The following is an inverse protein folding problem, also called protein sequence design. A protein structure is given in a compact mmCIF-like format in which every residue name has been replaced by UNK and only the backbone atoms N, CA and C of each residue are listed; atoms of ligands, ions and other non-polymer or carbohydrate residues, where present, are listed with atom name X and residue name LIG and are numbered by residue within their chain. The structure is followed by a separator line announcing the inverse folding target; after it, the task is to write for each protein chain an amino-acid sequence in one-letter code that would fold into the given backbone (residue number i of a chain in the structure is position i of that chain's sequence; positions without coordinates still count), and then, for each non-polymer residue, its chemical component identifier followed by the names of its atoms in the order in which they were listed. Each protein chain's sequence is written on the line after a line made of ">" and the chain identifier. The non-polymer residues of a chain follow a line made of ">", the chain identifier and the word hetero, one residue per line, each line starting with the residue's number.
data_IF_365457255438
#
_entry.id   IF_365457255438
#
_cell.length_a   1.000
_cell.length_b   1.000
_cell.length_c   1.000
_cell.angle_alpha   90.00
_cell.angle_beta   90.00
_cell.angle_gamma   90.00
#
_symmetry.space_group_name_H-M   'P 1'
#
loop_
_entity.id
_entity.type
_entity.pdbx_description
1 polymer ?
#
# COMPACT_ATOMS: atom_id res chain seq x y z
N UNK A 1 0.86 3.07 -19.05
CA UNK A 1 -0.22 2.15 -18.81
C UNK A 1 -1.71 2.84 -19.19
N UNK A 2 -1.87 3.53 -17.66
CA UNK A 2 -3.21 4.61 -17.27
C UNK A 2 -3.84 4.97 -18.96
N UNK A 3 -2.48 6.20 -19.36
CA UNK A 3 -2.90 6.92 -20.89
C UNK A 3 -3.53 5.79 -22.03
N UNK A 4 -3.11 4.60 -22.13
CA UNK A 4 -3.19 3.72 -23.07
C UNK A 4 -4.77 2.80 -22.85
N UNK A 5 -5.36 2.84 -21.19
CA UNK A 5 -6.65 2.50 -21.43
C UNK A 5 -7.17 3.39 -21.52
N UNK A 6 -6.91 4.81 -21.28
CA UNK A 6 -8.38 5.87 -21.25
C UNK A 6 -8.48 5.90 -22.93
N UNK A 7 -7.34 5.76 -23.19
CA UNK A 7 -7.27 6.21 -25.50
C UNK A 7 -8.44 4.66 -25.83
N UNK A 8 -7.97 3.65 -24.98
CA UNK A 8 -8.95 2.92 -25.50
C UNK A 8 -10.70 3.05 -25.32
N UNK A 9 -10.52 3.20 -23.63
CA UNK A 9 -11.67 3.73 -23.49
C UNK A 9 -12.44 4.79 -24.49
N UNK A 10 -11.83 5.78 -24.44
CA UNK A 10 -12.47 6.79 -25.49
C UNK A 10 -12.43 6.45 -27.00
N UNK A 11 -12.18 5.57 -27.67
CA UNK A 11 -12.67 4.81 -28.75
C UNK A 11 -13.35 3.85 -28.93
N UNK A 12 -14.37 3.63 -27.97
CA UNK A 12 -14.86 2.87 -27.22
C UNK A 12 -16.14 3.78 -26.89
N UNK A 13 -16.45 5.29 -26.41
CA UNK A 13 -17.07 5.86 -26.20
C UNK A 13 -17.12 5.57 -24.47
N UNK A 14 -16.41 5.51 -24.05
CA UNK A 14 -16.44 5.14 -22.29
C UNK A 14 -15.20 5.82 -21.88
N UNK A 15 -15.77 6.92 -20.87
CA UNK A 15 -14.65 8.40 -20.06
C UNK A 15 -14.91 7.86 -18.69
N UNK A 16 -13.87 6.64 -18.05
CA UNK A 16 -14.08 6.73 -16.95
C UNK A 16 -13.34 7.29 -16.01
N UNK A 17 -14.17 8.21 -14.84
CA UNK A 17 -13.91 8.68 -14.11
C UNK A 17 -13.62 8.24 -12.89
N UNK A 18 -12.80 7.22 -12.42
CA UNK A 18 -12.59 6.80 -11.06
C UNK A 18 -12.34 7.50 -10.01
N UNK A 19 -13.55 7.34 -9.29
CA UNK A 19 -13.17 7.94 -7.54
C UNK A 19 -12.31 7.92 -6.56
N UNK A 20 -11.84 6.27 -6.61
CA UNK A 20 -11.08 5.80 -6.02
C UNK A 20 -10.16 4.75 -6.64
N UNK A 21 -9.15 4.38 -6.21
CA UNK A 21 -7.85 3.35 -6.43
C UNK A 21 -7.41 2.42 -5.34
N UNK A 22 -7.96 0.95 -5.64
CA UNK A 22 -6.89 0.01 -4.73
C UNK A 22 -5.12 0.03 -5.47
N UNK A 23 -4.38 -0.04 -4.54
CA UNK A 23 -2.96 -0.02 -5.03
C UNK A 23 -2.08 -0.49 -3.91
N UNK A 24 -1.18 -0.95 -3.85
CA UNK A 24 -0.02 -1.46 -3.75
C UNK A 24 1.03 -0.51 -3.13
N UNK A 25 2.15 -0.27 -2.27
CA UNK A 25 2.29 1.00 -2.14
C UNK A 25 3.87 1.35 -2.72
N UNK A 26 3.07 1.49 -3.98
CA UNK A 26 4.26 1.81 -4.81
C UNK A 26 4.08 3.36 -5.41
N UNK A 27 5.09 4.18 -4.86
CA UNK A 27 4.60 5.68 -5.37
C UNK A 27 4.79 6.09 -6.71
N UNK A 28 5.50 5.40 -7.50
CA UNK A 28 5.29 5.91 -8.89
C UNK A 28 3.90 5.48 -9.47
N UNK A 29 3.29 4.17 -9.47
CA UNK A 29 2.25 3.70 -9.49
C UNK A 29 1.01 4.81 -8.96
N UNK A 30 1.26 5.55 -7.64
CA UNK A 30 0.11 6.35 -7.60
C UNK A 30 0.55 7.61 -8.15
N UNK A 31 1.90 8.11 -8.29
CA UNK A 31 2.09 9.53 -8.69
C UNK A 31 1.24 9.29 -10.04
N UNK A 32 1.64 8.64 -11.15
CA UNK A 32 1.07 8.10 -12.16
C UNK A 32 -0.45 8.17 -12.66
N UNK A 33 -0.86 7.35 -11.18
CA UNK A 33 -2.80 7.49 -11.41
C UNK A 33 -3.05 9.03 -11.11
N UNK A 34 -2.71 9.70 -10.47
CA UNK A 34 -3.19 10.77 -10.01
C UNK A 34 -2.73 11.97 -11.13
N UNK A 35 -1.55 11.55 -11.71
CA UNK A 35 -1.12 13.17 -12.96
C UNK A 35 -1.97 12.31 -14.71
N UNK A 36 -2.81 11.16 -14.30
CA UNK A 36 -3.57 10.88 -15.33
C UNK A 36 -5.10 10.73 -15.14
N UNK A 37 -5.18 10.29 -14.17
CA UNK A 37 -7.12 10.23 -13.61
C UNK A 37 -7.48 11.72 -12.95
N UNK A 38 -6.46 12.29 -12.48
CA UNK A 38 -6.85 13.51 -11.59
C UNK A 38 -6.34 13.49 -10.08
N UNK A 39 -6.10 14.85 -9.84
CA UNK A 39 -5.61 15.04 -7.60
C UNK A 39 -7.24 14.75 -7.08
N UNK A 40 -8.67 14.49 -7.76
CA UNK A 40 -9.65 13.95 -6.85
C UNK A 40 -9.77 12.52 -6.73
N UNK A 41 -8.88 11.64 -7.19
CA UNK A 41 -8.69 10.53 -7.37
C UNK A 41 -8.12 10.15 -5.72
N UNK A 42 -8.95 9.22 -5.04
CA UNK A 42 -8.36 8.76 -3.49
C UNK A 42 -7.70 7.28 -3.68
N UNK A 43 -7.04 7.29 -3.24
CA UNK A 43 -6.02 6.13 -3.40
C UNK A 43 -6.12 5.34 -1.92
N UNK A 44 -6.48 4.53 -2.36
CA UNK A 44 -6.34 2.93 -1.37
C UNK A 44 -5.39 2.09 -1.24
N UNK A 45 -4.45 2.41 -0.44
CA UNK A 45 -3.29 1.26 -0.15
C UNK A 45 -4.23 -0.40 0.13
N UNK A 46 -3.53 -1.66 -0.55
CA UNK A 46 -3.55 -2.57 0.31
C UNK A 46 -3.27 -3.47 1.37
N UNK A 47 -4.24 -3.01 2.34
CA UNK A 47 -4.13 -3.52 3.85
C UNK A 47 -3.14 -4.76 3.77
N UNK A 48 -3.13 -6.00 2.86
CA UNK A 48 -1.92 -7.50 3.20
C UNK A 48 -1.19 -6.27 2.70
N UNK A 49 -0.57 -5.39 1.64
CA UNK A 49 0.43 -5.30 1.57
C UNK A 49 1.42 -4.02 2.61
N UNK A 50 0.35 -3.83 3.49
CA UNK A 50 1.19 -2.56 4.36
C UNK A 50 1.87 -3.97 5.29
N UNK A 51 0.47 -4.32 5.85
CA UNK A 51 1.35 -5.93 6.64
C UNK A 51 2.06 -6.64 6.54
N UNK A 52 2.63 -6.80 4.92
CA UNK A 52 3.75 -7.61 4.40
C UNK A 52 4.95 -6.41 4.51
N UNK A 53 4.46 -5.17 3.88
CA UNK A 53 5.91 -4.29 4.21
C UNK A 53 6.57 -4.29 5.96
N UNK A 54 5.55 -4.13 6.75
CA UNK A 54 5.88 -4.29 8.05
C UNK A 54 6.52 -5.62 8.56
N UNK A 55 6.35 -6.65 7.76
CA UNK A 55 6.88 -7.81 8.05
C UNK A 55 8.42 -8.23 7.13
N UNK A 56 8.45 -7.63 6.21
CA UNK A 56 9.34 -7.40 5.58
C UNK A 56 10.63 -6.47 6.22
N UNK A 57 10.30 -5.05 7.00
CA UNK A 57 11.14 -4.67 7.42
C UNK A 57 11.78 -5.26 8.75
N UNK A 58 10.61 -6.23 9.26
CA UNK A 58 11.13 -7.00 10.43
C UNK A 58 11.64 -8.31 10.09
N UNK A 59 11.82 -8.34 8.68
CA UNK A 59 13.18 -9.60 8.66
C UNK A 59 14.38 -8.80 8.05
N UNK A 60 14.43 -7.85 7.70
CA UNK A 60 15.67 -7.26 7.22
C UNK A 60 16.36 -6.20 8.77
N UNK A 61 15.33 -6.40 9.23
CA UNK A 61 16.28 -5.82 11.12
C UNK A 61 16.69 -6.99 11.78
N UNK A 62 16.14 -8.38 11.07
CA UNK A 62 16.97 -9.59 11.87
C UNK A 62 16.20 -9.71 12.68
N UNK A 63 14.89 -9.69 13.04
CA UNK A 63 13.72 -9.42 14.06
C UNK A 63 12.97 -10.80 14.09
N UNK A 64 12.66 -11.73 12.75
CA UNK A 64 12.53 -12.81 12.41
C UNK A 64 11.84 -14.02 14.18
N UNK A 65 13.05 -14.34 14.02
CA UNK A 65 13.34 -15.13 15.39
C UNK A 65 12.32 -14.81 16.85
N UNK A 66 12.65 -13.35 16.99
CA UNK A 66 11.92 -12.61 18.08
C UNK A 66 10.46 -12.35 18.09
N UNK A 67 10.38 -12.21 16.65
CA UNK A 67 8.39 -12.19 16.50
C UNK A 67 8.10 -13.54 16.39
N UNK A 68 9.04 -15.01 16.52
CA UNK A 68 8.13 -16.09 15.90
C UNK A 68 8.02 -16.63 17.80
N UNK A 69 9.07 -16.36 18.74
CA UNK A 69 9.47 -16.98 20.34
C UNK A 69 9.39 -16.13 21.21
N UNK A 70 9.12 -14.98 20.84
CA UNK A 70 8.77 -13.47 22.02
C UNK A 70 6.94 -13.12 21.72
N UNK A 71 5.98 -13.65 22.35
CA UNK A 71 5.13 -13.04 22.70
C UNK A 71 4.48 -11.64 22.55
N UNK A 72 4.82 -10.61 23.45
CA UNK A 72 4.80 -9.70 23.48
C UNK A 72 5.43 -8.40 22.25
N UNK A 73 6.41 -9.41 21.26
CA UNK A 73 6.80 -8.65 20.63
C UNK A 73 5.98 -8.87 19.33
N UNK A 74 5.70 -9.59 19.59
CA UNK A 74 4.53 -10.72 18.10
C UNK A 74 3.52 -9.68 18.44
N UNK A 75 2.53 -9.56 19.81
CA UNK A 75 1.66 -8.87 20.03
C UNK A 75 1.65 -7.21 19.76
N UNK A 76 2.78 -6.91 20.17
CA UNK A 76 3.24 -5.65 19.21
C UNK A 76 3.38 -5.61 17.78
N UNK A 77 3.60 -6.20 17.24
CA UNK A 77 3.60 -6.41 15.73
C UNK A 77 2.42 -6.18 14.72
N UNK A 78 1.41 -7.00 16.02
CA UNK A 78 -0.05 -7.01 15.61
C UNK A 78 -1.17 -6.07 15.98
N UNK A 79 -0.54 -5.06 17.22
CA UNK A 79 -1.27 -3.65 17.34
C UNK A 79 -0.36 -2.47 16.46
N UNK A 80 0.22 -2.93 16.10
CA UNK A 80 1.05 -2.00 14.88
C UNK A 80 0.39 -2.25 13.19
N UNK A 81 0.00 -3.30 12.92
CA UNK A 81 -0.80 -3.59 11.99
C UNK A 81 -2.44 -2.82 12.15
N UNK A 82 -2.82 -3.19 13.42
CA UNK A 82 -4.00 -3.13 13.87
C UNK A 82 -3.94 -1.36 14.13
N UNK A 83 -3.77 -0.52 14.00
CA UNK A 83 -3.40 0.80 13.61
C UNK A 83 -4.14 1.02 12.37
N UNK A 84 -4.41 0.41 11.17
CA UNK A 84 -5.17 0.74 9.94
C UNK A 84 -6.42 0.98 10.40
N UNK A 85 -7.07 0.06 11.33
CA UNK A 85 -7.96 -0.10 11.84
C UNK A 85 -8.98 0.94 12.97
N UNK A 86 -7.69 1.66 13.58
CA UNK A 86 -8.64 2.60 14.24
C UNK A 86 -9.26 4.08 13.28
N UNK A 87 -10.35 4.52 13.89
CA UNK A 87 -10.69 6.23 12.92
C UNK A 87 -9.54 6.68 12.97
N UNK A 88 -9.64 7.77 12.06
CA UNK A 88 -8.22 8.68 11.76
C UNK A 88 -7.81 9.59 12.86
N UNK A 89 -9.21 9.86 13.26
CA UNK A 89 -9.09 11.27 14.70
C UNK A 89 -8.58 10.55 15.97
N UNK A 90 -8.43 9.29 15.53
CA UNK A 90 -8.08 8.48 16.96
C UNK A 90 -6.50 7.83 16.46
N UNK A 91 -6.54 7.74 15.58
CA UNK A 91 -4.65 7.40 15.21
C UNK A 91 -3.54 7.74 15.74
N UNK A 92 -3.23 8.92 16.35
CA UNK A 92 -2.56 9.56 16.95
C UNK A 92 -2.33 8.63 18.19
N UNK A 93 -3.59 8.41 18.96
CA UNK A 93 -3.59 8.47 20.25
C UNK A 93 -2.83 6.97 20.03
N UNK A 94 -3.32 6.18 19.02
CA UNK A 94 -2.66 4.68 19.21
C UNK A 94 -1.33 4.40 18.99
N UNK A 95 -0.45 5.78 18.05
CA UNK A 95 0.52 5.71 17.97
C UNK A 95 1.14 5.96 19.08
N UNK A 96 0.61 7.18 19.64
CA UNK A 96 1.10 7.25 21.21
C UNK A 96 0.96 6.45 22.20
N UNK A 97 0.41 5.66 22.55
CA UNK A 97 -0.14 4.33 23.15
C UNK A 97 0.92 2.92 22.99
N UNK A 98 1.48 2.80 21.35
CA UNK A 98 2.21 1.92 21.19
C UNK A 98 3.77 1.91 21.56
N UNK A 99 4.33 3.75 21.34
CA UNK A 99 5.28 4.30 21.54
C UNK A 99 5.58 4.76 23.33
N UNK A 100 4.43 4.20 24.11
CA UNK A 100 4.58 4.00 25.59
C UNK A 100 5.01 2.99 25.86
N UNK A 101 4.48 1.50 25.39
CA UNK A 101 4.64 -0.07 25.10
C UNK A 101 5.88 -0.68 24.29
N UNK A 102 6.35 0.21 23.47
CA UNK A 102 7.47 -0.65 22.65
C UNK A 102 8.66 -2.05 23.52
N UNK A 103 8.16 -2.81 22.98
CA UNK A 103 8.91 -3.88 23.91
C UNK A 103 10.81 -3.80 23.18
N UNK A 104 11.56 -4.33 24.48
CA UNK A 104 13.31 -4.23 24.14
C UNK A 104 13.47 -4.61 22.22
N UNK A 105 14.08 -3.61 21.77
CA UNK A 105 14.24 -3.95 20.36
C UNK A 105 13.37 -4.33 19.24
N UNK A 106 12.25 -3.69 18.94
CA UNK A 106 10.99 -2.78 18.31
C UNK A 106 11.54 -1.71 17.92
N UNK A 107 12.06 -0.90 18.68
CA UNK A 107 12.63 0.92 18.40
C UNK A 107 12.31 0.63 16.99
N UNK A 108 13.43 0.10 16.11
CA UNK A 108 13.61 0.70 15.03
C UNK A 108 12.58 -0.07 13.78
N UNK A 109 12.10 -0.83 14.27
CA UNK A 109 10.56 -1.56 13.40
C UNK A 109 9.72 -0.26 13.73
N UNK A 110 9.18 0.41 14.72
CA UNK A 110 8.22 1.23 15.20
C UNK A 110 8.78 2.49 14.48
N UNK A 111 9.92 2.96 14.73
CA UNK A 111 10.26 4.04 13.77
C UNK A 111 10.34 3.92 12.64
N UNK A 112 10.66 3.28 11.82
CA UNK A 112 10.37 2.60 10.55
C UNK A 112 8.81 3.22 10.45
N UNK A 113 7.58 2.55 10.65
CA UNK A 113 6.10 2.45 10.49
C UNK A 113 5.91 3.84 10.50
N UNK A 114 6.33 4.96 12.16
CA UNK A 114 5.64 5.96 12.16
C UNK A 114 6.53 6.90 11.01
N UNK A 115 7.50 7.43 10.54
CA UNK A 115 8.57 7.60 9.27
C UNK A 115 8.15 7.81 8.01
N UNK A 116 7.48 6.04 7.97
CA UNK A 116 6.70 5.85 6.15
C UNK A 116 5.42 5.86 6.33
N UNK A 117 4.84 5.93 7.58
CA UNK A 117 3.23 5.37 7.20
C UNK A 117 2.85 6.31 7.84
N UNK A 118 2.97 7.35 9.23
CA UNK A 118 2.21 8.66 9.62
C UNK A 118 2.61 9.75 9.96
N UNK A 119 4.11 9.91 10.89
CA UNK A 119 4.40 11.75 10.65
C UNK A 119 5.46 11.73 9.70
N UNK A 120 6.02 11.07 9.26
CA UNK A 120 7.36 11.25 7.81
C UNK A 120 8.18 11.58 8.87
N UNK A 121 9.91 12.56 8.39
CA UNK A 121 11.15 12.26 9.12
C UNK A 121 10.95 13.59 9.08
N UNK A 122 12.17 13.96 10.04
CA UNK A 122 12.54 15.53 10.63
C UNK A 122 13.93 15.29 10.13
N UNK A 123 14.02 16.07 9.20
CA UNK A 123 15.91 16.97 8.49
C UNK A 123 16.46 17.83 9.14
N UNK A 124 17.41 17.98 9.65
CA UNK A 124 18.00 18.84 9.46
C UNK A 124 18.77 19.35 7.86
N UNK A 125 18.83 20.54 7.29
CA UNK A 125 19.00 21.49 6.50
C UNK A 125 19.89 22.02 6.37
N UNK A 126 21.43 21.76 6.51
CA UNK A 126 22.28 22.86 6.34
C UNK A 126 21.77 23.92 4.91
N UNK A 127 21.99 24.56 5.31
CA UNK A 127 21.89 25.88 4.55
C UNK A 127 23.52 26.20 4.13
N UNK A 128 23.95 26.09 2.98
CA UNK A 128 25.52 26.31 2.73
C UNK A 128 25.65 27.68 3.33
N UNK A 129 26.42 28.31 3.39
CA UNK A 129 26.57 30.36 4.28
C UNK A 129 25.75 30.45 5.23
N UNK A 130 25.17 29.89 5.90
CA UNK A 130 24.54 30.06 7.02
C UNK A 130 24.59 29.50 8.17
N UNK A 131 24.77 29.78 10.02
CA UNK A 131 24.95 29.45 10.96
C UNK A 131 24.00 28.41 11.50
N UNK A 132 22.33 28.93 10.88
CA UNK A 132 21.09 28.38 11.66
C UNK A 132 20.92 27.27 10.43
N UNK A 133 20.78 26.07 11.52
CA UNK A 133 19.84 25.09 10.88
C UNK A 133 18.43 25.09 10.98
N UNK A 134 18.55 25.16 10.08
CA UNK A 134 16.73 24.90 9.56
C UNK A 134 16.37 23.30 9.50
N UNK A 135 14.90 23.42 10.28
CA UNK A 135 14.86 21.61 10.64
C UNK A 135 13.53 21.76 9.89
N UNK A 136 13.70 20.62 8.88
CA UNK A 136 12.03 20.46 7.76
C UNK A 136 11.48 18.92 8.24
N UNK A 137 10.56 19.32 8.31
CA UNK A 137 9.37 18.19 8.26
C UNK A 137 9.12 17.49 7.05
N UNK A 138 9.19 16.18 6.32
CA UNK A 138 8.85 15.77 5.22
C UNK A 138 7.92 14.66 5.60
N UNK A 139 6.43 15.21 5.14
CA UNK A 139 5.24 14.21 5.21
C UNK A 139 5.54 12.50 5.43
N UNK A 140 4.91 11.99 5.86
CA UNK A 140 5.07 10.22 5.66
C UNK A 140 4.81 10.07 3.76
N UNK A 141 5.60 8.74 3.62
CA UNK A 141 5.65 8.60 1.88
C UNK A 141 4.03 8.20 1.88
N UNK A 142 3.44 7.55 2.51
CA UNK A 142 2.24 6.70 2.50
C UNK A 142 1.50 7.28 3.92
N UNK A 143 0.49 8.46 3.71
CA UNK A 143 0.07 9.23 4.79
C UNK A 143 -1.10 7.81 5.28
N UNK A 144 -1.85 8.19 6.53
CA UNK A 144 -2.57 7.60 6.95
C UNK A 144 -3.88 7.37 6.23
N UNK A 145 -4.38 8.69 5.85
CA UNK A 145 -5.06 8.52 4.43
C UNK A 145 -5.25 7.34 3.43
N UNK A 146 -4.27 7.14 3.19
CA UNK A 146 -3.87 6.19 2.10
C UNK A 146 -4.04 4.70 2.98
N UNK A 147 -3.33 4.09 4.09
CA UNK A 147 -3.66 2.63 4.78
C UNK A 147 -4.46 2.57 5.58
N UNK A 148 -5.38 3.50 5.68
CA UNK A 148 -5.98 3.12 7.43
C UNK A 148 -7.45 2.60 6.26
N UNK A 149 -8.31 1.35 6.71
CA UNK A 149 -9.00 0.33 6.62
C UNK A 149 -10.64 0.93 7.03
N UNK A 150 -10.59 1.58 8.42
CA UNK A 150 -11.66 1.81 9.22
C UNK A 150 -13.09 1.86 8.49
N UNK A 151 -13.26 2.75 7.52
CA UNK A 151 -14.10 3.21 7.04
C UNK A 151 -14.35 2.06 6.22
N UNK A 152 -13.83 1.38 5.45
CA UNK A 152 -13.73 0.94 4.38
C UNK A 152 -14.44 -0.74 4.83
N UNK A 153 -13.87 -1.12 6.37
CA UNK A 153 -14.17 -2.36 7.02
C UNK A 153 -15.78 -2.05 7.52
N UNK A 154 -16.16 -0.48 7.81
CA UNK A 154 -17.35 -0.52 8.42
C UNK A 154 -17.79 -0.57 7.44
N UNK A 155 -17.69 -0.07 5.59
CA UNK A 155 -18.82 -0.29 4.86
C UNK A 155 -19.05 -1.67 4.02
N UNK A 156 -18.09 -2.72 4.81
CA UNK A 156 -18.36 -4.36 4.42
C UNK A 156 -17.66 -4.18 3.04
N UNK A 157 -16.36 -3.11 2.44
CA UNK A 157 -16.04 -3.17 1.55
C UNK A 157 -14.14 -3.49 1.31
N UNK A 158 -13.86 -4.00 0.34
CA UNK A 158 -12.68 -4.73 0.39
C UNK A 158 -11.59 -4.19 1.29
N UNK A 159 -10.50 -4.52 1.68
CA UNK A 159 -10.02 -4.14 2.69
C UNK A 159 -8.38 -4.32 1.95
N UNK A 160 -8.33 -5.20 1.24
CA UNK A 160 -7.35 -5.84 0.16
C UNK A 160 -7.33 -5.96 -1.29
N UNK A 161 -6.60 -6.40 -2.51
CA UNK A 161 -6.60 -6.80 -3.86
C UNK A 161 -7.09 -8.20 -3.95
N UNK A 162 -7.34 -8.93 -3.13
CA UNK A 162 -7.10 -10.36 -3.55
C UNK A 162 -8.37 -10.77 -4.28
N UNK A 163 -9.41 -9.70 -4.97
CA UNK A 163 -9.89 -10.21 -6.22
C UNK A 163 -9.01 -9.86 -7.29
N UNK A 164 -8.10 -9.42 -7.58
CA UNK A 164 -6.89 -8.87 -8.67
C UNK A 164 -5.97 -10.04 -8.53
N UNK A 165 -5.76 -10.00 -7.59
CA UNK A 165 -4.74 -11.12 -6.96
C UNK A 165 -4.71 -13.08 -7.36
N UNK A 166 -6.65 -12.83 -7.02
CA UNK A 166 -7.16 -14.27 -7.42
C UNK A 166 -6.87 -14.49 -8.67
N UNK A 167 -7.48 -13.44 -9.87
CA UNK A 167 -7.79 -13.32 -11.15
C UNK A 167 -6.48 -13.68 -11.35
N UNK A 168 -5.54 -12.67 -10.97
CA UNK A 168 -3.80 -13.07 -11.30
C UNK A 168 -3.20 -14.49 -11.47
N UNK A 169 -3.83 -14.97 -10.54
CA UNK A 169 -3.01 -16.32 -10.09
C UNK A 169 -4.22 -16.78 -10.93
N UNK A 170 -5.48 -17.72 -11.12
CA UNK A 170 -6.23 -18.03 -12.08
C UNK A 170 -5.53 -18.05 -13.44
N UNK A 171 -5.24 -16.46 -13.47
CA UNK A 171 -5.01 -16.13 -15.25
C UNK A 171 -3.31 -16.68 -15.26
N UNK A 172 -2.46 -16.80 -14.22
CA UNK A 172 -1.08 -17.12 -14.47
C UNK A 172 -1.34 -18.73 -14.15
N UNK A 173 -2.10 -19.53 -14.25
CA UNK A 173 -1.97 -20.74 -14.63
C UNK A 173 -2.41 -21.33 -15.36
N UNK A 174 -3.18 -20.32 -16.32
CA UNK A 174 -4.46 -20.44 -17.72
C UNK A 174 -3.34 -20.23 -18.74
N UNK A 175 -2.23 -19.64 -18.79
CA UNK A 175 -1.27 -18.90 -19.48
C UNK A 175 0.46 -19.92 -19.01
N UNK A 176 -0.22 -20.99 -17.87
CA UNK A 176 1.53 -22.02 -18.24
C UNK A 176 2.68 -21.20 -17.43
N UNK A 177 2.38 -20.06 -16.73
CA UNK A 177 3.54 -19.77 -15.95
C UNK A 177 3.67 -17.83 -16.13
N UNK A 178 4.51 -17.59 -15.07
CA UNK A 178 5.04 -16.04 -14.72
C UNK A 178 5.60 -15.62 -15.95
N UNK A 179 6.14 -16.64 -17.16
CA UNK A 179 6.68 -15.77 -18.45
C UNK A 179 6.17 -16.31 -19.49
N UNK A 180 5.02 -16.23 -19.89
CA UNK A 180 4.26 -16.60 -21.27
C UNK A 180 5.12 -16.27 -22.56
N UNK A 181 4.96 -16.68 -23.40
CA UNK A 181 5.68 -15.50 -24.89
C UNK A 181 4.43 -15.10 -25.62
N UNK A 182 4.59 -13.92 -25.88
CA UNK A 182 3.72 -13.21 -26.25
C UNK A 182 2.50 -13.72 -27.19
N UNK A 183 2.71 -14.55 -27.35
CA UNK A 183 1.58 -15.16 -28.55
C UNK A 183 0.74 -15.93 -27.80
N UNK A 184 0.99 -16.49 -26.62
CA UNK A 184 0.56 -17.48 -25.70
C UNK A 184 -0.34 -16.69 -24.90
N UNK A 185 0.42 -15.23 -24.37
CA UNK A 185 -0.27 -14.57 -23.73
C UNK A 185 -1.66 -13.84 -24.49
N UNK A 186 -1.43 -13.23 -25.79
CA UNK A 186 -2.53 -13.00 -26.76
C UNK A 186 -3.48 -14.03 -26.89
N UNK A 187 -3.34 -15.25 -26.99
CA UNK A 187 -4.31 -16.35 -27.14
C UNK A 187 -5.05 -16.48 -26.25
N UNK A 188 -4.48 -16.57 -25.16
CA UNK A 188 -5.02 -16.78 -23.38
C UNK A 188 -6.00 -15.99 -23.42
N UNK A 189 -5.61 -14.64 -23.66
CA UNK A 189 -6.33 -13.07 -23.30
C UNK A 189 -7.63 -13.60 -24.34
N UNK A 190 -7.74 -13.68 -25.54
CA UNK A 190 -8.30 -13.62 -26.30
C UNK A 190 -9.66 -14.61 -25.89
N UNK A 191 -9.13 -15.72 -25.77
CA UNK A 191 -10.23 -17.12 -24.85
C UNK A 191 -10.89 -16.52 -24.11
N UNK A 192 -9.94 -16.17 -23.01
CA UNK A 192 -11.04 -15.44 -21.55
C UNK A 192 -11.93 -14.25 -22.03
N UNK A 193 -11.86 -13.36 -23.23
CA UNK A 193 -12.62 -12.41 -23.46
C UNK A 193 -13.81 -13.41 -24.04
N UNK A 194 -13.31 -13.99 -25.41
CA UNK A 194 -14.85 -14.61 -25.65
C UNK A 194 -15.30 -15.71 -24.81
N UNK A 195 -14.85 -16.08 -23.62
CA UNK A 195 -15.01 -16.89 -22.49
C UNK A 195 -16.82 -16.28 -21.89
N UNK A 196 -15.86 -15.27 -21.63
CA UNK A 196 -17.04 -13.93 -20.67
C UNK A 196 -18.40 -13.39 -21.79
N UNK A 197 -17.83 -13.17 -22.64
CA UNK A 197 -18.90 -12.33 -23.69
C UNK A 197 -20.07 -13.81 -24.19
N UNK A 198 -19.69 -15.02 -23.82
CA UNK A 198 -20.72 -16.43 -23.85
C UNK A 198 -21.39 -16.73 -22.57
N UNK A 199 -21.74 -15.73 -22.15
CA UNK A 199 -22.18 -15.68 -20.71
C UNK A 199 -23.35 -14.96 -20.52
#
# INVERSE_FOLDING_TARGET
>A
MFNAILSICEKNNLFPDPLYIKVDFEKAVINAAKNVLGEHLIINGCFYHLCQSTHRKLSELGLKKKYQEDYDFNEFCGMLDGLASLPLNRLQEGVDYLKSVIPLGAEDLFQYFEETYVSGTIRRINKQNTLHLTVRRFPAMFPPETWNVHQTTLNNNHRTNNVCESWNNRFCHLVGGKHPSIWTLITKIKNEMCAKLAL
#
